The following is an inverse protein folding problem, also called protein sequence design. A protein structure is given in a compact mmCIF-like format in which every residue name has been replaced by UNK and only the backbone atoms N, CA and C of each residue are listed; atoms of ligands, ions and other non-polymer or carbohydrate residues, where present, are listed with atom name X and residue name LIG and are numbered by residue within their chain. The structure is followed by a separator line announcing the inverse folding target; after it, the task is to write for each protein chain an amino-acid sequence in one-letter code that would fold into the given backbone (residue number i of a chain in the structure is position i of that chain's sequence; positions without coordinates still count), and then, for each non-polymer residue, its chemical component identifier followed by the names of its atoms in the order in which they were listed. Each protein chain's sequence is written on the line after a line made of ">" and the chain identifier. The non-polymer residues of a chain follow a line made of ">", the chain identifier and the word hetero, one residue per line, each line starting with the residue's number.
data_IF_372856834779
#
_entry.id   IF_372856834779
#
_cell.length_a   1.000
_cell.length_b   1.000
_cell.length_c   1.000
_cell.angle_alpha   90.00
_cell.angle_beta   90.00
_cell.angle_gamma   90.00
#
_symmetry.space_group_name_H-M   'P 1'
#
loop_
_entity.id
_entity.type
_entity.pdbx_description
1 polymer ?
#
# COMPACT_ATOMS: atom_id res chain seq x y z
N UNK A 1 28.75 11.78 -0.17
CA UNK A 1 28.18 10.54 -0.22
C UNK A 1 27.42 10.03 0.91
N UNK A 2 26.58 10.01 1.33
CA UNK A 2 25.63 9.66 2.22
C UNK A 2 23.95 9.46 2.13
N UNK A 3 24.17 8.60 0.89
CA UNK A 3 22.55 8.61 0.60
C UNK A 3 21.20 8.11 1.79
N UNK A 4 21.69 6.99 2.08
CA UNK A 4 21.22 6.41 3.73
C UNK A 4 21.27 6.86 4.89
N UNK A 5 22.47 7.89 5.03
CA UNK A 5 22.41 8.71 6.31
C UNK A 5 21.86 10.08 6.19
N UNK A 6 21.58 10.36 5.10
CA UNK A 6 21.03 11.76 4.50
C UNK A 6 19.50 11.82 5.60
N UNK A 7 19.47 13.23 6.32
CA UNK A 7 18.60 13.43 6.92
C UNK A 7 16.87 13.98 5.98
N UNK A 8 17.46 14.33 4.86
CA UNK A 8 16.29 14.53 3.77
C UNK A 8 16.10 13.51 3.17
N UNK A 9 16.84 12.55 3.14
CA UNK A 9 16.14 11.15 2.27
C UNK A 9 15.13 10.43 3.24
N UNK A 10 15.80 10.08 4.52
CA UNK A 10 14.71 9.70 5.83
C UNK A 10 13.84 10.10 6.16
N UNK A 11 13.84 11.70 5.90
CA UNK A 11 12.55 12.53 5.94
C UNK A 11 11.64 12.15 5.26
N UNK A 12 11.78 12.19 3.66
CA UNK A 12 10.74 11.74 2.73
C UNK A 12 10.84 10.31 2.42
N UNK A 13 11.28 9.62 3.05
CA UNK A 13 10.79 7.82 3.21
C UNK A 13 10.16 7.98 4.59
N UNK A 14 10.17 8.97 5.81
CA UNK A 14 9.29 8.67 6.95
C UNK A 14 8.22 9.24 6.21
N UNK A 15 7.69 10.26 5.67
CA UNK A 15 6.52 10.56 5.00
C UNK A 15 5.85 9.46 4.31
N UNK A 16 6.68 9.10 2.99
CA UNK A 16 6.15 7.73 2.24
C UNK A 16 5.31 6.80 2.43
N UNK A 17 5.99 6.21 4.12
CA UNK A 17 5.73 5.07 4.63
C UNK A 17 4.49 5.71 5.74
N UNK A 18 4.27 7.12 6.28
CA UNK A 18 3.58 7.17 7.11
C UNK A 18 2.17 7.41 6.04
N UNK A 19 2.26 7.45 4.57
CA UNK A 19 1.26 8.15 3.92
C UNK A 19 0.85 7.03 2.81
N UNK A 20 1.15 5.50 2.86
CA UNK A 20 1.17 4.22 2.24
C UNK A 20 1.25 4.41 0.95
N UNK A 21 2.79 5.37 0.73
CA UNK A 21 3.05 5.58 -0.45
C UNK A 21 3.34 4.02 -1.27
N UNK A 22 3.20 3.74 -2.60
CA UNK A 22 4.25 2.62 -3.27
C UNK A 22 5.73 3.02 -3.27
N UNK A 23 6.33 2.53 -2.82
CA UNK A 23 7.74 2.40 -3.29
C UNK A 23 8.67 1.07 -3.64
N UNK A 24 9.29 1.28 -4.72
CA UNK A 24 9.83 0.53 -5.15
C UNK A 24 11.64 1.22 -5.00
N UNK A 25 12.39 -0.08 -4.12
CA UNK A 25 13.79 0.66 -3.64
C UNK A 25 14.58 0.38 -4.85
N UNK A 26 15.40 0.86 -5.60
CA UNK A 26 16.78 0.97 -5.82
C UNK A 26 18.06 0.79 -5.43
N UNK A 27 19.00 -0.66 -5.66
CA UNK A 27 20.04 -0.19 -4.63
C UNK A 27 21.50 -0.87 -5.25
N UNK A 28 22.19 0.13 -5.16
CA UNK A 28 23.60 -0.35 -6.13
C UNK A 28 23.97 -1.20 -4.99
N UNK A 29 24.69 -2.32 -5.72
CA UNK A 29 25.59 -3.47 -5.27
C UNK A 29 26.09 -3.29 -4.32
N UNK A 30 26.44 -3.82 -3.01
CA UNK A 30 27.37 -3.37 -1.63
C UNK A 30 26.56 -2.43 -0.87
N UNK A 31 25.37 -1.49 -0.81
CA UNK A 31 25.04 -0.56 -0.28
C UNK A 31 23.83 -1.25 0.33
N UNK A 32 23.66 -0.20 1.43
CA UNK A 32 22.03 -0.63 1.77
C UNK A 32 21.18 0.42 2.19
N UNK A 33 20.10 -0.27 2.16
CA UNK A 33 18.58 0.23 2.12
C UNK A 33 18.65 1.19 3.67
N UNK A 34 17.87 2.51 3.57
CA UNK A 34 17.54 2.85 5.07
C UNK A 34 16.82 2.00 6.00
N UNK A 35 17.10 2.59 7.57
CA UNK A 35 16.66 1.47 8.72
C UNK A 35 14.98 1.49 8.36
N UNK A 36 14.45 2.27 7.64
CA UNK A 36 12.79 2.40 7.62
C UNK A 36 12.07 1.38 6.81
N UNK A 37 13.18 1.07 5.47
CA UNK A 37 12.24 -0.01 4.18
C UNK A 37 13.56 -0.85 4.36
N UNK A 38 14.24 -1.04 5.51
CA UNK A 38 15.78 -2.30 5.60
C UNK A 38 14.78 -3.56 5.07
N UNK A 39 13.34 -3.89 5.71
CA UNK A 39 12.58 -5.01 5.11
C UNK A 39 12.06 -5.27 4.07
N UNK A 40 12.00 -4.08 2.92
CA UNK A 40 11.71 -4.07 1.48
C UNK A 40 12.90 -4.81 0.25
N UNK A 41 12.02 -6.07 -0.39
CA UNK A 41 12.79 -6.00 -1.30
C UNK A 41 12.94 -4.95 -2.24
N UNK A 42 14.40 -4.41 -2.77
CA UNK A 42 14.65 -3.93 -3.57
C UNK A 42 15.47 -4.66 -4.71
N UNK A 43 15.32 -4.02 -6.30
CA UNK A 43 15.88 -4.43 -7.20
C UNK A 43 17.52 -3.89 -7.61
N UNK A 44 18.45 -4.34 -7.22
CA UNK A 44 19.68 -4.70 -6.87
C UNK A 44 20.16 -3.89 -8.73
N UNK A 45 21.52 -3.26 -8.42
CA UNK A 45 21.73 -2.72 -10.03
C UNK A 45 23.43 -2.35 -9.69
N UNK A 46 24.38 -2.30 -10.76
CA UNK A 46 25.41 -2.11 -10.46
C UNK A 46 25.89 -0.60 -11.34
N UNK A 47 26.54 0.37 -11.52
CA UNK A 47 26.42 1.86 -11.30
C UNK A 47 26.50 1.58 -13.44
N UNK A 48 27.69 0.58 -13.47
CA UNK A 48 27.16 0.70 -15.63
C UNK A 48 25.61 -0.47 -15.98
N UNK A 49 24.89 -0.69 -15.41
CA UNK A 49 23.85 -1.33 -15.60
C UNK A 49 22.43 -0.62 -15.07
N UNK A 50 22.57 0.30 -14.81
CA UNK A 50 21.50 1.16 -13.81
C UNK A 50 20.15 1.36 -15.06
N UNK A 51 20.44 1.06 -16.13
CA UNK A 51 19.62 1.44 -16.78
C UNK A 51 18.42 -0.45 -17.00
N UNK A 52 19.09 -1.16 -17.18
CA UNK A 52 18.73 -2.39 -16.85
C UNK A 52 17.38 -2.86 -15.44
N UNK A 53 18.17 -1.60 -14.55
CA UNK A 53 17.04 -1.69 -12.95
C UNK A 53 15.67 -0.84 -13.47
N UNK A 54 15.91 0.29 -14.28
CA UNK A 54 14.67 0.85 -14.36
C UNK A 54 13.67 -0.13 -15.69
N UNK A 55 14.12 -1.37 -16.44
CA UNK A 55 13.21 -1.59 -17.36
C UNK A 55 13.23 -3.05 -16.03
N UNK A 56 13.72 -2.97 -15.18
CA UNK A 56 12.90 -4.02 -14.11
C UNK A 56 11.57 -3.57 -13.66
N UNK A 57 12.19 -2.22 -13.26
CA UNK A 57 10.95 -1.25 -12.37
C UNK A 57 9.66 -1.30 -13.91
N UNK A 58 9.90 -0.69 -14.89
CA UNK A 58 8.74 -0.90 -15.73
C UNK A 58 8.49 -2.48 -16.33
N UNK A 59 9.08 -3.09 -16.01
CA UNK A 59 8.28 -4.62 -16.18
C UNK A 59 7.54 -5.05 -15.08
N UNK A 60 8.05 -4.45 -13.71
CA UNK A 60 7.20 -5.08 -12.23
C UNK A 60 5.97 -4.50 -12.56
N UNK A 61 5.74 -2.89 -12.92
CA UNK A 61 4.59 -1.72 -12.67
C UNK A 61 3.67 -2.51 -14.03
N UNK A 62 4.43 -3.15 -14.53
CA UNK A 62 3.51 -3.54 -16.03
C UNK A 62 2.89 -4.80 -15.02
N UNK A 63 3.72 -5.32 -14.62
CA UNK A 63 3.15 -6.70 -13.95
C UNK A 63 1.93 -6.25 -12.53
N UNK A 64 1.73 -5.04 -12.45
CA UNK A 64 1.29 -5.03 -11.48
C UNK A 64 -0.68 -5.14 -11.89
N UNK A 65 -0.51 -4.98 -13.45
CA UNK A 65 -1.98 -4.67 -13.99
C UNK A 65 -2.06 -6.57 -14.39
N UNK A 66 -1.74 -7.25 -13.89
CA UNK A 66 -1.55 -8.58 -14.08
C UNK A 66 -2.07 -8.95 -12.42
N UNK A 67 -1.97 -8.23 -11.37
CA UNK A 67 -2.09 -8.52 -10.19
C UNK A 67 -3.42 -8.97 -9.82
N UNK A 68 -3.82 -10.15 -9.40
CA UNK A 68 -5.34 -10.63 -9.34
C UNK A 68 -5.74 -10.58 -7.63
N UNK A 69 -4.83 -10.65 -6.89
CA UNK A 69 -4.83 -10.56 -5.26
C UNK A 69 -3.85 -9.54 -4.79
N UNK A 70 -3.96 -9.21 -3.61
CA UNK A 70 -2.99 -7.99 -2.92
C UNK A 70 -3.33 -8.92 -1.35
N UNK A 71 -2.13 -8.77 -0.68
CA UNK A 71 -2.16 -9.30 0.71
C UNK A 71 -1.65 -7.80 1.43
N UNK A 72 -3.29 -7.58 2.38
CA UNK A 72 -3.25 -5.95 2.68
C UNK A 72 -3.78 -5.64 4.19
N UNK A 73 -3.69 -5.45 4.60
CA UNK A 73 -3.86 -5.07 6.49
C UNK A 73 -5.30 -4.40 6.28
N UNK A 74 -6.15 -4.76 6.97
CA UNK A 74 -7.38 -3.79 7.21
C UNK A 74 -7.40 -3.10 7.94
N UNK A 75 -7.60 -1.38 7.16
CA UNK A 75 -7.42 -0.25 7.91
C UNK A 75 -8.73 -0.03 9.44
N UNK A 76 -8.98 -0.97 9.81
CA UNK A 76 -10.04 -1.06 10.53
C UNK A 76 -9.51 -1.57 12.25
N UNK A 77 -8.66 -3.16 11.80
CA UNK A 77 -8.77 -3.85 12.66
C UNK A 77 -7.34 -4.76 12.74
N UNK A 78 -6.44 -4.22 11.34
CA UNK A 78 -5.15 -4.71 11.13
C UNK A 78 -4.92 -5.63 10.91
N UNK A 79 -6.30 -6.91 10.75
CA UNK A 79 -5.64 -8.24 10.16
C UNK A 79 -4.90 -8.16 8.72
N UNK A 80 -4.67 -9.54 8.45
CA UNK A 80 -4.15 -9.78 7.16
C UNK A 80 -5.23 -10.19 6.35
N UNK A 81 -5.27 -9.75 5.15
CA UNK A 81 -6.11 -10.02 4.21
C UNK A 81 -5.51 -10.34 2.98
N UNK A 82 -6.36 -11.55 2.06
CA UNK A 82 -6.30 -11.36 0.64
C UNK A 82 -7.07 -10.73 0.20
N UNK A 83 -6.91 -9.91 -0.37
CA UNK A 83 -7.96 -8.87 -1.07
C UNK A 83 -7.86 -8.99 -2.86
N UNK A 84 -8.58 -9.68 -3.48
CA UNK A 84 -8.96 -9.71 -4.67
C UNK A 84 -8.91 -8.31 -5.41
N UNK A 85 -8.33 -7.69 -6.46
CA UNK A 85 -7.97 -6.42 -7.48
C UNK A 85 -9.76 -6.39 -7.38
N UNK A 86 -10.47 -5.40 -7.02
CA UNK A 86 -11.41 -4.75 -7.37
C UNK A 86 -12.06 -4.70 -8.88
N UNK A 87 -12.81 -4.91 -9.53
CA UNK A 87 -13.06 -4.84 -10.89
C UNK A 87 -12.71 -3.20 -11.50
N UNK A 88 -11.92 -2.92 -12.54
CA UNK A 88 -11.92 -1.90 -12.96
C UNK A 88 -12.81 -0.77 -12.89
N UNK A 89 -13.89 -1.20 -13.54
CA UNK A 89 -14.93 -0.67 -13.67
C UNK A 89 -15.90 -0.45 -12.20
N UNK A 90 -15.88 -0.85 -10.85
CA UNK A 90 -15.80 -0.50 -9.60
C UNK A 90 -15.17 0.46 -9.33
N UNK A 91 -13.51 0.34 -9.83
CA UNK A 91 -12.43 2.07 -9.50
C UNK A 91 -12.79 2.77 -10.00
N UNK A 92 -13.15 3.15 -11.36
CA UNK A 92 -13.15 4.06 -12.13
C UNK A 92 -14.83 4.50 -11.20
N UNK A 93 -15.92 4.20 -10.93
CA UNK A 93 -17.15 4.45 -10.44
C UNK A 93 -16.32 5.34 -9.20
N UNK A 94 -15.56 4.52 -8.43
CA UNK A 94 -15.59 5.04 -7.03
C UNK A 94 -14.71 6.34 -7.19
N UNK A 95 -13.57 6.25 -8.44
CA UNK A 95 -12.54 7.69 -8.37
C UNK A 95 -13.92 8.45 -9.04
N UNK A 96 -14.69 8.54 -10.00
CA UNK A 96 -15.66 9.35 -10.44
C UNK A 96 -16.65 10.11 -9.48
N UNK A 97 -16.66 8.96 -8.78
CA UNK A 97 -17.76 9.70 -7.17
C UNK A 97 -16.87 10.27 -6.29
N UNK A 98 -15.18 10.54 -6.48
CA UNK A 98 -14.99 10.82 -5.61
C UNK A 98 -14.91 10.40 -4.33
N UNK A 99 -14.99 8.84 -4.38
CA UNK A 99 -15.51 8.49 -2.82
C UNK A 99 -14.42 7.01 -2.55
N UNK A 100 -14.11 6.64 -1.34
CA UNK A 100 -13.42 5.45 -1.26
C UNK A 100 -13.62 4.32 -1.39
N UNK A 101 -12.90 3.71 -2.14
CA UNK A 101 -12.85 2.05 -2.14
C UNK A 101 -13.06 1.37 -0.79
N UNK A 102 -14.50 0.50 -0.98
CA UNK A 102 -14.57 0.11 0.35
C UNK A 102 -13.72 -1.26 0.46
N UNK A 103 -12.53 -1.50 1.29
CA UNK A 103 -11.62 -2.42 1.70
C UNK A 103 -11.63 -2.82 3.53
N UNK A 104 -12.71 -3.26 3.30
CA UNK A 104 -13.23 -3.79 4.86
C UNK A 104 -12.81 -5.65 5.37
N UNK A 105 -12.02 -5.69 6.10
CA UNK A 105 -12.11 -7.12 6.13
C UNK A 105 -13.38 -7.63 6.64
N UNK A 106 -13.78 -9.17 5.95
CA UNK A 106 -14.79 -9.82 6.63
C UNK A 106 -15.57 -10.07 7.79
N UNK A 107 -14.73 -9.68 8.83
CA UNK A 107 -15.10 -9.54 10.12
C UNK A 107 -15.35 -8.13 10.33
N UNK A 108 -14.97 -7.15 10.08
CA UNK A 108 -15.23 -5.70 9.99
C UNK A 108 -16.60 -5.31 8.72
N UNK A 109 -16.55 -5.84 8.07
CA UNK A 109 -17.80 -5.86 7.15
C UNK A 109 -18.96 -6.73 7.78
N UNK A 110 -18.84 -7.75 7.84
CA UNK A 110 -19.80 -8.23 8.83
C UNK A 110 -20.64 -7.35 9.98
N UNK A 111 -19.63 -6.72 10.99
CA UNK A 111 -20.08 -6.15 12.18
C UNK A 111 -20.65 -4.37 11.86
N UNK A 112 -20.35 -3.98 10.47
CA UNK A 112 -20.84 -2.63 9.86
C UNK A 112 -22.11 -3.09 9.34
N UNK A 113 -22.48 -3.98 8.73
CA UNK A 113 -23.51 -4.07 8.23
C UNK A 113 -24.71 -5.04 9.17
N UNK A 114 -24.30 -5.82 10.59
CA UNK A 114 -25.13 -5.50 11.33
C UNK A 114 -25.77 -4.58 12.51
N UNK A 115 -24.29 -3.65 12.12
CA UNK A 115 -24.97 -2.10 12.73
C UNK A 115 -25.74 -1.48 11.94
N UNK A 116 -25.80 -1.65 10.81
CA UNK A 116 -26.56 -0.94 10.12
C UNK A 116 -28.07 -1.88 9.73
N UNK A 117 -28.09 -3.23 9.57
CA UNK A 117 -29.13 -3.73 9.76
C UNK A 117 -30.14 -3.86 11.21
N UNK A 118 -29.87 -3.23 12.12
CA UNK A 118 -30.31 -3.03 13.99
C UNK A 118 -30.13 -1.69 14.15
N UNK A 119 -29.68 -0.71 13.02
CA UNK A 119 -30.13 1.04 13.39
C UNK A 119 -31.25 1.34 14.80
N UNK A 120 -32.17 0.58 14.18
CA UNK A 120 -33.24 0.37 15.41
C UNK A 120 -33.40 0.69 16.37
N UNK A 121 -32.64 -0.75 16.60
CA UNK A 121 -32.51 -0.96 18.34
C UNK A 121 -31.22 -0.89 18.72
N UNK A 122 -30.63 0.41 19.06
CA UNK A 122 -30.05 1.30 19.25
C UNK A 122 -30.36 3.09 19.64
N UNK A 123 -30.85 3.49 20.54
CA UNK A 123 -31.20 4.86 20.76
C UNK A 123 -30.32 5.21 21.73
N UNK A 124 -28.40 6.10 20.97
CA UNK A 124 -27.85 6.58 21.57
C UNK A 124 -26.68 6.38 22.11
N UNK A 125 -25.49 6.96 21.60
CA UNK A 125 -24.67 7.36 22.38
C UNK A 125 -23.54 6.04 21.57
N UNK A 126 -22.56 6.43 20.62
CA UNK A 126 -21.11 6.31 20.45
C UNK A 126 -20.32 7.29 19.95
N UNK A 127 -20.31 8.27 20.23
CA UNK A 127 -19.44 9.15 20.21
C UNK A 127 -19.06 9.92 21.77
N UNK A 128 -17.48 8.84 22.02
CA UNK A 128 -16.16 10.15 23.28
C UNK A 128 -15.31 9.08 22.65
#
# INVERSE_FOLDING_TARGET
>A
MDGSLSPKVNQEIGLAVGTDQLMIPLLEYEEKLPVLISHMPAILFYRDNYENALGAVIKDIRQLTKLEWLKIKCPHCGEEMTQYITPQKEVDKVIIEGSDLKTLCSYCEHIFFWIQGHSDLFPGNFLT
#
